data_IF_400219372648
#
_entry.id   IF_400219372648
#
_cell.length_a   1.000
_cell.length_b   1.000
_cell.length_c   1.000
_cell.angle_alpha   90.00
_cell.angle_beta   90.00
_cell.angle_gamma   90.00
#
_symmetry.space_group_name_H-M   'P 1'
#
loop_
_entity.id
_entity.type
_entity.pdbx_description
1 polymer ?
#
# COMPACT_ATOMS: atom_id res chain seq x y z
N UNK A 1 2.71 -22.28 -4.65
CA UNK A 1 3.26 -22.05 -3.79
C UNK A 1 3.13 -20.87 -2.96
N UNK A 2 2.88 -20.55 -1.77
CA UNK A 2 3.05 -19.82 -1.36
C UNK A 2 4.20 -18.97 -0.40
N UNK A 3 4.58 -18.09 -0.42
CA UNK A 3 6.13 -17.59 0.35
C UNK A 3 5.54 -16.29 1.28
N UNK A 4 5.93 -15.82 2.37
CA UNK A 4 5.62 -14.30 2.86
C UNK A 4 7.53 -13.78 3.31
N UNK A 5 7.50 -12.44 3.30
CA UNK A 5 8.56 -11.78 4.01
C UNK A 5 7.71 -11.21 5.49
N UNK A 6 8.24 -11.29 6.40
CA UNK A 6 8.10 -10.63 7.88
C UNK A 6 8.54 -9.21 8.22
N UNK A 7 8.08 -8.28 8.74
CA UNK A 7 9.04 -7.00 9.47
C UNK A 7 9.42 -7.63 11.05
N UNK A 8 10.28 -6.93 11.64
CA UNK A 8 10.36 -7.03 12.71
C UNK A 8 8.68 -6.50 14.12
N UNK A 9 9.26 -6.60 14.78
CA UNK A 9 7.97 -5.71 16.00
C UNK A 9 8.10 -4.32 15.73
N UNK A 10 7.34 -3.70 15.28
CA UNK A 10 7.39 -1.82 14.82
C UNK A 10 6.68 -1.37 15.98
N UNK A 11 6.99 -0.31 15.98
CA UNK A 11 6.11 0.40 17.32
C UNK A 11 7.19 1.49 18.17
N UNK A 12 6.49 2.41 18.41
CA UNK A 12 7.47 3.30 19.49
C UNK A 12 7.37 3.09 20.98
N UNK A 13 6.43 2.40 21.34
CA UNK A 13 6.06 2.00 22.51
C UNK A 13 6.12 0.41 22.97
N UNK A 14 4.87 0.03 23.76
CA UNK A 14 4.65 -1.70 24.79
C UNK A 14 3.78 -2.00 23.16
N UNK A 15 3.03 -0.96 22.47
CA UNK A 15 2.00 -1.87 21.51
C UNK A 15 2.73 -1.92 20.48
N UNK A 16 3.36 -3.20 19.75
CA UNK A 16 4.13 -3.59 18.09
C UNK A 16 3.11 -3.89 17.40
N UNK A 17 3.23 -3.69 16.18
CA UNK A 17 2.84 -4.26 14.92
C UNK A 17 3.89 -4.79 13.95
N UNK A 18 3.62 -5.70 12.71
CA UNK A 18 4.38 -6.44 12.27
C UNK A 18 3.75 -6.00 10.12
N UNK A 19 4.50 -5.74 9.43
CA UNK A 19 3.91 -5.85 8.03
C UNK A 19 4.34 -7.72 7.46
N UNK A 20 3.53 -7.62 7.09
CA UNK A 20 3.92 -8.95 6.15
C UNK A 20 3.52 -9.19 4.57
N UNK A 21 4.10 -9.24 3.94
CA UNK A 21 4.34 -9.50 2.46
C UNK A 21 4.03 -11.10 2.08
N UNK A 22 2.84 -11.18 2.03
CA UNK A 22 2.33 -12.87 1.31
C UNK A 22 2.07 -12.52 -0.21
N UNK A 23 3.37 -13.69 -0.83
CA UNK A 23 2.74 -13.78 -1.83
C UNK A 23 3.36 -15.17 -2.64
N UNK A 24 2.53 -15.76 -4.15
CA UNK A 24 3.13 -16.57 -4.98
C UNK A 24 4.34 -16.49 -5.64
N UNK A 25 5.49 -17.80 -5.27
CA UNK A 25 6.50 -17.46 -5.78
C UNK A 25 6.50 -18.35 -7.03
N UNK A 26 5.38 -18.76 -8.07
CA UNK A 26 5.75 -18.91 -8.93
C UNK A 26 4.48 -17.81 -9.81
N UNK A 27 4.61 -16.09 -9.65
CA UNK A 27 4.14 -14.55 -9.81
C UNK A 27 5.22 -13.66 -9.92
N UNK A 28 5.80 -13.89 -8.04
CA UNK A 28 7.05 -12.79 -8.37
C UNK A 28 7.94 -13.38 -7.42
N UNK A 29 8.83 -12.51 -7.03
CA UNK A 29 10.35 -13.09 -6.93
C UNK A 29 10.24 -11.36 -5.76
N UNK A 30 10.80 -11.49 -4.31
CA UNK A 30 11.00 -10.20 -3.93
C UNK A 30 12.81 -10.11 -3.94
N UNK A 31 13.09 -8.96 -4.52
CA UNK A 31 14.83 -9.05 -4.59
C UNK A 31 15.72 -8.37 -3.90
N UNK A 32 14.80 -7.63 -2.77
CA UNK A 32 15.39 -6.50 -2.10
C UNK A 32 14.28 -6.50 -0.98
N UNK A 33 15.14 -5.77 0.74
CA UNK A 33 14.41 -5.07 1.12
C UNK A 33 15.04 -3.90 1.82
N UNK A 34 14.29 -3.33 2.75
CA UNK A 34 14.36 -2.55 3.75
C UNK A 34 13.51 -1.52 4.86
N UNK A 35 14.32 -0.87 5.84
CA UNK A 35 13.07 -0.28 6.34
C UNK A 35 13.52 1.36 5.90
N UNK A 36 12.73 1.94 6.55
CA UNK A 36 12.76 3.66 6.29
C UNK A 36 12.20 4.07 7.53
N UNK A 37 12.89 4.69 8.48
CA UNK A 37 14.29 4.83 8.51
C UNK A 37 14.72 3.57 8.73
N UNK A 38 16.44 3.40 8.56
CA UNK A 38 16.92 2.69 9.24
C UNK A 38 16.76 1.93 10.45
N UNK A 39 16.73 0.95 10.84
CA UNK A 39 16.32 0.82 12.61
C UNK A 39 17.81 0.65 12.99
N UNK A 40 18.84 0.73 12.63
CA UNK A 40 20.43 0.54 12.85
C UNK A 40 20.43 2.13 13.38
N UNK A 41 20.11 3.14 12.33
CA UNK A 41 20.50 4.53 12.82
C UNK A 41 20.00 5.15 13.93
N UNK A 42 20.21 5.86 15.24
CA UNK A 42 19.62 6.58 16.37
C UNK A 42 18.89 7.79 16.08
N UNK A 43 19.23 8.48 14.72
CA UNK A 43 18.32 8.88 13.90
C UNK A 43 17.00 8.83 13.40
N UNK A 44 16.12 8.41 14.07
CA UNK A 44 14.98 7.48 14.01
C UNK A 44 14.16 8.79 13.87
N UNK A 45 14.02 9.41 12.44
CA UNK A 45 13.16 10.46 12.15
C UNK A 45 11.75 9.96 13.27
N UNK A 46 11.23 10.88 13.93
CA UNK A 46 10.58 10.36 14.83
C UNK A 46 8.96 10.50 14.48
N UNK A 47 9.23 10.79 12.92
CA UNK A 47 7.75 11.17 12.66
C UNK A 47 6.67 9.72 12.38
N UNK A 48 7.54 8.71 11.97
CA UNK A 48 6.79 7.39 11.75
C UNK A 48 6.69 6.78 12.71
N UNK A 49 5.44 6.22 13.32
CA UNK A 49 5.02 5.26 14.73
C UNK A 49 5.75 4.04 14.87
N UNK A 50 5.84 3.37 13.35
CA UNK A 50 5.91 2.22 12.60
C UNK A 50 7.40 2.44 11.04
N UNK A 51 8.16 2.50 11.27
CA UNK A 51 9.45 2.54 10.08
C UNK A 51 8.44 1.59 8.94
N UNK A 52 8.19 2.61 7.82
CA UNK A 52 7.95 1.75 6.51
C UNK A 52 8.94 0.56 6.47
N UNK A 53 8.01 -0.68 5.83
CA UNK A 53 8.72 -1.86 5.16
C UNK A 53 8.48 -1.25 3.61
N UNK A 54 9.87 -1.39 2.82
CA UNK A 54 10.12 -1.40 1.66
C UNK A 54 10.37 -2.67 0.93
N UNK A 55 10.10 -2.93 -0.40
CA UNK A 55 10.24 -4.09 -0.85
C UNK A 55 10.77 -3.57 -2.52
N UNK A 56 11.29 -4.34 -2.83
CA UNK A 56 11.48 -4.16 -4.66
C UNK A 56 11.36 -5.85 -4.99
N UNK A 57 10.32 -5.52 -6.15
CA UNK A 57 9.66 -6.88 -6.74
C UNK A 57 9.77 -7.27 -8.22
N UNK A 58 10.08 -8.31 -8.42
CA UNK A 58 10.34 -8.75 -9.75
C UNK A 58 9.15 -9.62 -10.27
N UNK A 59 8.31 -9.12 -11.21
CA UNK A 59 7.67 -9.78 -11.71
C UNK A 59 7.24 -10.69 -12.86
N UNK A 60 7.50 -11.78 -13.34
CA UNK A 60 8.00 -12.41 -14.87
C UNK A 60 6.35 -12.17 -15.33
N UNK A 61 5.52 -12.50 -14.60
CA UNK A 61 3.95 -12.55 -15.21
C UNK A 61 3.20 -11.24 -15.68
N UNK A 62 3.39 -10.18 -15.17
CA UNK A 62 3.08 -8.69 -15.34
C UNK A 62 3.83 -8.33 -16.44
N UNK A 63 2.98 -6.75 -17.22
CA UNK A 63 3.50 -6.15 -17.54
C UNK A 63 5.02 -5.27 -17.64
N UNK A 64 4.32 -4.75 -16.32
CA UNK A 64 5.62 -4.17 -15.43
C UNK A 64 6.27 -5.04 -14.73
N UNK A 65 7.58 -5.57 -14.91
CA UNK A 65 8.50 -5.92 -14.27
C UNK A 65 9.42 -6.20 -13.05
N UNK A 66 9.73 -4.60 -12.92
CA UNK A 66 10.41 -4.35 -11.52
C UNK A 66 9.52 -2.74 -11.08
N UNK A 67 9.45 -3.36 -10.04
CA UNK A 67 8.90 -2.02 -9.31
C UNK A 67 9.17 -2.15 -7.85
N UNK A 68 8.93 -0.99 -7.03
CA UNK A 68 8.67 -0.86 -5.71
C UNK A 68 7.69 -0.99 -5.16
N UNK A 69 7.40 -1.72 -3.91
CA UNK A 69 6.44 -1.57 -2.54
C UNK A 69 7.15 -1.23 -1.43
N UNK A 70 6.11 0.40 -1.12
CA UNK A 70 6.17 0.85 0.15
C UNK A 70 4.85 0.60 1.03
N UNK A 71 5.04 -0.59 2.01
CA UNK A 71 4.10 -0.72 2.98
C UNK A 71 4.14 -0.12 3.86
N UNK A 72 2.76 0.59 4.48
CA UNK A 72 2.33 1.95 5.84
C UNK A 72 1.56 1.62 6.36
N UNK A 73 1.66 1.68 7.24
CA UNK A 73 0.39 1.89 8.45
C UNK A 73 0.69 3.24 9.56
N UNK A 74 -0.27 4.30 8.62
CA UNK A 74 0.22 5.26 9.85
C UNK A 74 -0.53 5.53 11.47
N UNK A 75 -0.22 5.96 11.92
CA UNK A 75 -0.41 6.80 13.17
C UNK A 75 -1.70 6.99 13.51
N UNK A 76 -3.42 7.25 13.82
CA UNK A 76 -4.32 7.97 13.26
C UNK A 76 -4.00 9.37 13.99
N UNK A 77 -3.23 9.31 14.58
CA UNK A 77 -3.13 10.71 15.68
C UNK A 77 -1.46 11.62 14.77
N UNK A 78 -1.14 10.93 13.69
CA UNK A 78 -0.18 11.71 12.75
C UNK A 78 0.00 10.98 11.23
N UNK A 79 -1.78 11.00 10.60
CA UNK A 79 -1.77 9.89 9.54
C UNK A 79 -1.10 11.32 8.23
N UNK A 80 -1.46 12.62 8.65
CA UNK A 80 -1.18 13.83 7.53
C UNK A 80 0.42 13.58 7.93
N UNK A 81 1.04 13.77 8.77
CA UNK A 81 2.96 13.65 9.20
C UNK A 81 3.33 12.39 8.64
N UNK A 82 2.57 11.68 8.56
CA UNK A 82 3.64 10.20 8.06
C UNK A 82 3.57 10.00 6.67
N UNK A 83 2.01 10.32 6.22
CA UNK A 83 2.13 10.56 4.89
C UNK A 83 2.78 11.61 4.21
N UNK A 84 3.23 12.59 4.90
CA UNK A 84 3.77 13.52 4.15
C UNK A 84 5.53 13.10 4.13
N UNK A 85 5.85 12.55 5.09
CA UNK A 85 7.29 11.92 5.63
C UNK A 85 7.22 10.97 4.01
N UNK A 86 6.02 10.01 3.84
CA UNK A 86 6.26 8.85 2.44
C UNK A 86 6.57 9.58 1.32
N UNK A 87 6.58 10.62 1.45
CA UNK A 87 7.51 11.71 0.12
C UNK A 87 8.72 11.14 -0.06
N UNK A 88 9.05 11.37 1.36
CA UNK A 88 10.92 11.12 1.79
C UNK A 88 11.20 9.87 1.40
N UNK A 89 10.01 8.78 1.74
CA UNK A 89 10.71 7.15 1.17
C UNK A 89 10.55 6.92 0.05
N UNK A 90 9.73 7.89 -0.85
CA UNK A 90 9.72 7.62 -2.23
C UNK A 90 10.99 7.71 -2.65
N UNK A 91 11.45 9.14 -2.20
CA UNK A 91 12.39 9.85 -3.09
C UNK A 91 14.16 8.69 -2.62
N UNK A 92 14.07 8.09 -1.30
CA UNK A 92 14.74 7.33 -0.66
C UNK A 92 14.73 6.29 -2.12
N UNK A 93 13.53 5.55 -2.48
CA UNK A 93 13.43 4.36 -2.81
C UNK A 93 14.11 4.62 -4.22
N UNK A 94 13.37 5.66 -5.17
CA UNK A 94 13.98 6.10 -6.41
C UNK A 94 15.54 6.34 -6.43
N UNK A 95 16.14 7.12 -5.84
CA UNK A 95 17.23 7.22 -5.73
C UNK A 95 18.21 6.03 -5.59
N UNK A 96 17.85 5.25 -4.83
CA UNK A 96 18.33 3.78 -4.14
C UNK A 96 18.38 2.62 -5.24
N UNK A 97 17.04 2.37 -5.93
CA UNK A 97 17.05 1.29 -6.77
C UNK A 97 16.95 2.26 -8.52
N UNK A 98 17.19 3.70 -8.46
CA UNK A 98 17.18 4.07 -10.20
C UNK A 98 15.98 3.60 -10.90
N UNK A 99 14.92 3.47 -9.85
CA UNK A 99 13.03 3.49 -10.66
C UNK A 99 12.44 4.23 -10.36
N UNK A 100 11.10 5.14 -11.01
CA UNK A 100 10.07 5.37 -10.93
C UNK A 100 9.04 4.75 -10.54
N UNK A 101 8.90 3.47 -11.18
CA UNK A 101 7.79 3.04 -10.79
C UNK A 101 7.50 2.12 -9.32
N UNK A 102 7.00 3.03 -8.32
CA UNK A 102 6.55 2.75 -6.92
C UNK A 102 5.02 2.71 -6.71
N UNK A 103 5.02 1.84 -6.21
CA UNK A 103 3.13 1.67 -5.55
C UNK A 103 3.62 1.77 -4.04
N UNK A 104 2.91 3.04 -3.27
CA UNK A 104 2.42 2.81 -1.81
C UNK A 104 1.36 2.21 -1.65
N UNK A 105 1.02 1.27 -0.19
CA UNK A 105 0.26 0.73 0.03
C UNK A 105 -0.06 0.61 1.54
N UNK A 106 -1.53 0.62 2.46
CA UNK A 106 -1.24 0.40 3.34
C UNK A 106 -2.78 1.32 4.03
N UNK A 107 -3.27 0.85 5.29
CA UNK A 107 -4.01 2.07 6.15
C UNK A 107 -3.31 3.21 6.38
N UNK A 108 -3.45 4.20 5.50
CA UNK A 108 -2.93 5.66 5.80
C UNK A 108 -3.95 6.68 6.49
N UNK A 109 -4.94 5.82 7.02
CA UNK A 109 -5.81 7.03 7.51
C UNK A 109 -6.20 8.06 7.11
N UNK A 110 -6.04 8.10 5.73
CA UNK A 110 -5.95 9.28 4.86
C UNK A 110 -7.93 9.29 4.48
N UNK A 111 -8.39 9.45 5.95
CA UNK A 111 -9.67 10.53 5.67
C UNK A 111 -10.57 10.83 6.39
N UNK A 112 -11.85 11.15 6.80
CA UNK A 112 -12.64 11.50 7.90
C UNK A 112 -11.78 12.26 8.90
N UNK A 113 -12.03 11.94 10.26
CA UNK A 113 -11.68 12.89 11.54
C UNK A 113 -10.04 12.76 11.60
N UNK A 114 -9.52 11.89 10.74
CA UNK A 114 -7.74 11.82 11.09
C UNK A 114 -6.80 12.81 9.51
N UNK A 115 -7.80 13.35 8.75
CA UNK A 115 -7.15 14.18 7.78
C UNK A 115 -8.37 15.27 7.75
N UNK A 116 -7.55 16.38 7.11
CA UNK A 116 -9.07 17.43 6.85
C UNK A 116 -8.79 17.59 5.61
N UNK A 117 -9.72 18.35 4.24
CA UNK A 117 -9.64 18.22 2.83
C UNK A 117 -8.43 18.82 2.55
N UNK A 118 -8.67 20.06 3.11
CA UNK A 118 -7.74 20.82 2.34
C UNK A 118 -6.05 20.47 3.02
N UNK A 119 -5.59 19.87 4.18
CA UNK A 119 -4.26 19.34 4.81
C UNK A 119 -4.12 17.94 3.09
N UNK A 120 -5.01 16.79 3.12
CA UNK A 120 -4.69 15.68 2.37
C UNK A 120 -4.36 16.60 0.81
N UNK A 121 -5.20 17.80 0.41
CA UNK A 121 -4.99 18.23 -0.78
C UNK A 121 -3.56 18.68 -0.81
N UNK A 122 -3.17 19.06 0.28
CA UNK A 122 -1.65 20.14 0.36
C UNK A 122 -0.58 18.73 0.30
N UNK A 123 -0.96 17.25 0.53
CA UNK A 123 0.58 16.22 0.69
C UNK A 123 0.87 16.62 -0.77
N UNK A 124 2.66 16.35 -0.60
CA UNK A 124 3.34 16.24 -1.92
C UNK A 124 2.80 15.08 -2.90
N UNK A 125 2.82 14.19 -1.73
CA UNK A 125 2.03 12.65 -2.50
C UNK A 125 0.80 12.91 -3.37
N UNK A 126 -0.15 13.46 -2.59
CA UNK A 126 -1.39 14.72 -3.34
C UNK A 126 -1.59 15.36 -4.70
N UNK A 127 -0.74 16.51 -4.20
CA UNK A 127 -0.64 17.71 -4.94
C UNK A 127 0.29 17.46 -6.72
N UNK A 128 1.40 16.29 -6.47
CA UNK A 128 1.75 16.17 -7.36
C UNK A 128 0.88 14.96 -8.54
N UNK A 129 0.48 15.48 -9.79
CA UNK A 129 -0.29 14.86 -10.67
C UNK A 129 -0.02 13.45 -11.36
N UNK A 130 1.69 12.66 -10.89
CA UNK A 130 2.77 11.81 -11.15
C UNK A 130 2.11 10.68 -10.15
N UNK A 131 1.22 11.05 -8.57
CA UNK A 131 0.93 10.21 -8.00
C UNK A 131 -0.64 10.15 -8.21
N UNK A 132 -0.67 8.91 -8.62
CA UNK A 132 -2.67 8.31 -9.04
C UNK A 132 -2.83 7.68 -7.54
N UNK A 133 -3.83 8.29 -7.34
CA UNK A 133 -4.38 7.40 -5.79
C UNK A 133 -5.62 6.90 -6.98
N UNK A 134 -5.56 5.27 -6.58
CA UNK A 134 -6.32 4.51 -7.21
C UNK A 134 -7.76 4.33 -6.81
N UNK A 135 -7.28 4.46 -4.97
CA UNK A 135 -8.36 4.07 -3.86
C UNK A 135 -8.75 5.74 -3.88
N UNK A 136 -10.09 6.08 -4.50
CA UNK A 136 -10.50 7.25 -4.21
C UNK A 136 -11.11 7.61 -3.36
N UNK A 137 -11.29 9.28 -2.59
CA UNK A 137 -11.71 9.66 -1.41
C UNK A 137 -13.98 9.35 -1.00
N UNK A 138 -14.06 8.47 -2.54
CA UNK A 138 -15.42 8.10 -1.92
C UNK A 138 -15.68 6.75 -2.03
N UNK A 139 -14.41 5.92 -1.83
CA UNK A 139 -14.90 4.70 -1.30
C UNK A 139 -14.61 4.78 0.13
N UNK A 140 -15.34 3.55 0.77
CA UNK A 140 -15.45 2.94 2.33
C UNK A 140 -14.45 2.01 1.88
N UNK A 141 -13.30 2.04 3.32
CA UNK A 141 -13.05 1.01 3.01
C UNK A 141 -12.79 0.17 4.54
N UNK A 142 -14.31 0.73 5.24
CA UNK A 142 -14.26 0.31 6.57
C UNK A 142 -15.37 -1.22 6.81
N UNK A 143 -15.19 -1.53 7.44
CA UNK A 143 -16.80 -2.79 7.44
C UNK A 143 -17.63 -2.21 8.32
N UNK A 144 -17.55 -1.13 9.15
CA UNK A 144 -18.91 -1.03 9.94
C UNK A 144 -19.92 -0.14 9.20
N UNK A 145 -21.03 -0.14 9.23
CA UNK A 145 -22.17 0.52 8.89
C UNK A 145 -22.09 2.36 9.48
N UNK A 146 -21.72 2.09 10.50
CA UNK A 146 -21.81 3.91 11.24
C UNK A 146 -20.31 4.72 9.99
N UNK A 147 -19.62 3.85 10.02
CA UNK A 147 -18.55 4.92 9.02
C UNK A 147 -18.42 4.88 7.29
N UNK A 148 -17.74 5.91 6.90
CA UNK A 148 -17.73 5.69 5.00
C UNK A 148 -16.27 6.67 4.97
N UNK A 149 -15.29 5.77 5.12
CA UNK A 149 -13.83 6.49 5.29
C UNK A 149 -12.91 5.72 4.10
N UNK A 150 -12.67 6.47 3.35
CA UNK A 150 -10.98 5.86 2.44
C UNK A 150 -9.95 6.24 3.14
N UNK A 151 -9.69 4.77 4.27
CA UNK A 151 -8.49 4.80 5.04
C UNK A 151 -7.14 3.96 4.19
N UNK A 152 -7.60 3.16 3.54
CA UNK A 152 -6.61 2.01 2.70
C UNK A 152 -6.16 2.64 2.12
N UNK A 153 -5.00 2.93 1.30
CA UNK A 153 -4.95 3.51 -0.10
C UNK A 153 -3.76 2.47 -0.98
N UNK A 154 -4.22 2.48 -2.55
CA UNK A 154 -3.38 2.55 -3.28
C UNK A 154 -2.64 3.52 -3.60
N UNK A 155 -1.31 3.95 -3.56
CA UNK A 155 -1.13 5.21 -4.99
C UNK A 155 0.03 4.66 -5.56
N UNK A 156 -0.07 5.06 -6.90
CA UNK A 156 1.07 5.09 -7.63
C UNK A 156 1.93 5.81 -8.58
N UNK A 157 3.29 5.32 -8.76
CA UNK A 157 4.36 6.61 -9.47
C UNK A 157 4.88 5.64 -10.04
N UNK A 158 4.90 6.53 -11.89
CA UNK A 158 6.12 6.22 -12.84
C UNK A 158 5.20 5.15 -13.80
N UNK A 159 5.50 5.54 -15.18
CA UNK A 159 5.01 5.47 -16.05
C UNK A 159 4.23 4.23 -16.69
N UNK A 160 5.37 3.29 -16.27
CA UNK A 160 5.22 2.07 -16.56
C UNK A 160 4.07 1.27 -16.10
N UNK A 161 4.81 1.64 -14.69
CA UNK A 161 3.37 1.17 -13.37
C UNK A 161 1.93 1.47 -13.94
N UNK A 162 2.02 2.45 -13.75
CA UNK A 162 0.42 3.55 -14.65
C UNK A 162 -0.27 2.91 -15.61
N UNK A 163 1.06 2.42 -16.57
CA UNK A 163 0.24 2.14 -18.12
C UNK A 163 -0.26 0.34 -17.28
N UNK A 164 0.78 -0.17 -16.61
CA UNK A 164 0.20 -1.86 -16.41
C UNK A 164 -1.15 -1.79 -15.22
N UNK A 165 -1.73 -0.91 -14.94
CA UNK A 165 -2.80 -1.00 -14.65
C UNK A 165 -3.85 -1.75 -15.28
N UNK A 166 -4.43 -2.15 -14.59
CA UNK A 166 -5.89 -2.68 -15.25
C UNK A 166 -6.79 -1.54 -15.09
N UNK A 167 -7.51 -1.25 -16.19
CA UNK A 167 -8.46 -0.24 -15.68
C UNK A 167 -9.48 -0.19 -14.76
N UNK A 168 -10.41 0.68 -13.85
CA UNK A 168 -11.48 0.24 -12.94
C UNK A 168 -11.08 -1.09 -12.11
N UNK A 169 -10.19 -1.38 -11.74
CA UNK A 169 -10.14 -2.61 -11.42
C UNK A 169 -9.74 -2.21 -9.49
N UNK A 170 -9.13 -0.87 -9.49
CA UNK A 170 -8.91 -0.54 -8.22
C UNK A 170 -10.32 -0.55 -7.21
N UNK A 171 -10.31 -1.30 -5.95
CA UNK A 171 -11.33 -1.03 -5.36
C UNK A 171 -11.02 -1.25 -4.05
N UNK A 172 -12.39 -1.71 -2.41
CA UNK A 172 -12.22 -1.90 -1.46
C UNK A 172 -12.65 -3.47 -2.08
N UNK A 173 -12.39 -4.43 -1.41
CA UNK A 173 -12.83 -6.20 -1.50
C UNK A 173 -13.85 -5.80 -0.51
N UNK A 174 -14.99 -5.82 -0.70
CA UNK A 174 -16.45 -6.43 0.57
C UNK A 174 -16.53 -7.79 0.59
N UNK A 175 -15.73 -8.20 1.18
CA UNK A 175 -15.77 -9.31 1.86
C UNK A 175 -17.08 -10.23 2.45
N UNK A 176 -17.49 -9.06 3.37
CA UNK A 176 -18.68 -9.16 4.29
C UNK A 176 -19.68 -9.14 3.09
N UNK A 177 -19.82 -8.83 2.00
CA UNK A 177 -20.95 -8.76 1.12
C UNK A 177 -20.43 -10.07 0.07
N UNK A 178 -19.40 -10.47 -0.08
CA UNK A 178 -18.60 -11.24 -1.21
C UNK A 178 -19.44 -13.12 -0.57
N UNK A 179 -19.11 -12.69 0.86
CA UNK A 179 -19.20 -13.92 1.42
C UNK A 179 -20.55 -14.03 1.99
N UNK A 180 -21.40 -13.11 1.88
CA UNK A 180 -22.91 -12.78 2.77
C UNK A 180 -22.52 -13.11 4.45
N UNK A 181 -21.62 -11.76 4.85
CA UNK A 181 -21.34 -12.35 6.65
C UNK A 181 -22.55 -10.99 6.92
N UNK A 182 -22.70 -11.30 8.47
CA UNK A 182 -23.67 -10.08 9.13
C UNK A 182 -22.20 -9.69 9.27
N UNK A 183 -22.71 -7.92 9.79
CA UNK A 183 -21.39 -7.15 10.27
C UNK A 183 -20.54 -7.42 11.17
N UNK A 184 -21.39 -8.93 12.39
CA UNK A 184 -20.34 -8.85 13.55
C UNK A 184 -19.77 -9.98 12.83
N UNK A 185 -19.88 -11.21 12.40
CA UNK A 185 -18.84 -12.01 11.47
C UNK A 185 -17.69 -11.41 10.88
N UNK A 186 -18.62 -10.12 10.45
CA UNK A 186 -17.02 -9.38 9.42
C UNK A 186 -16.23 -8.83 10.14
N UNK A 187 -16.65 -8.46 11.47
CA UNK A 187 -15.83 -7.63 12.35
C UNK A 187 -14.99 -9.11 13.30
N UNK A 188 -15.27 -9.90 13.19
CA UNK A 188 -14.46 -11.01 14.13
C UNK A 188 -13.20 -11.15 13.15
N UNK A 189 -13.26 -10.41 11.75
CA UNK A 189 -12.04 -10.73 10.65
C UNK A 189 -11.55 -9.79 10.69
N UNK A 190 -11.97 -8.50 10.12
CA UNK A 190 -11.27 -6.94 10.09
C UNK A 190 -12.24 -6.06 9.93
N UNK A 191 -12.11 -5.06 11.01
CA UNK A 191 -13.07 -3.55 10.79
C UNK A 191 -12.46 -2.79 9.86
N UNK A 192 -11.10 -3.62 8.63
CA UNK A 192 -10.99 -2.89 7.19
C UNK A 192 -10.92 -3.99 6.54
N UNK A 193 -11.85 -3.23 5.12
CA UNK A 193 -11.83 -4.18 3.97
C UNK A 193 -10.13 -4.06 3.02
N UNK A 194 -9.67 -5.04 2.74
CA UNK A 194 -8.51 -5.22 2.04
C UNK A 194 -9.10 -4.07 0.55
N UNK A 195 -7.59 -3.23 0.05
CA UNK A 195 -7.76 -2.85 -0.96
C UNK A 195 -7.05 -3.39 -1.87
N UNK A 196 -7.53 -3.57 -3.20
CA UNK A 196 -6.63 -4.35 -4.19
C UNK A 196 -6.67 -3.60 -5.42
N UNK A 197 -5.84 -3.90 -6.47
CA UNK A 197 -5.39 -3.49 -7.41
C UNK A 197 -5.08 -4.65 -8.63
N UNK A 198 -5.47 -4.59 -10.34
CA UNK A 198 -4.72 -5.34 -11.10
C UNK A 198 -3.77 -5.14 -11.71
N UNK A 199 -3.15 -6.07 -11.94
CA UNK A 199 -2.02 -5.66 -13.25
C UNK A 199 -2.22 -6.28 -14.11
N UNK A 200 -1.90 -5.90 -15.53
CA UNK A 200 -1.84 -6.41 -16.70
C UNK A 200 -0.74 -7.45 -16.65
N UNK A 201 -1.05 -8.25 -17.40
CA UNK A 201 -0.33 -10.25 -17.43
C UNK A 201 0.42 -9.07 -18.74
N UNK A 202 2.06 -9.98 -18.77
CA UNK A 202 2.56 -9.75 -19.65
C UNK A 202 2.31 -11.02 -20.65
N UNK A 203 2.50 -10.41 -22.19
CA UNK A 203 1.83 -11.20 -23.45
C UNK A 203 2.48 -12.51 -23.06
N UNK A 204 3.40 -13.21 -22.47
CA UNK A 204 3.90 -14.21 -22.42
C UNK A 204 2.74 -15.58 -21.24
N UNK A 205 2.27 -14.82 -20.69
CA UNK A 205 1.72 -15.24 -19.21
C UNK A 205 0.08 -14.88 -20.03
N UNK A 206 -0.34 -14.68 -20.53
CA UNK A 206 -1.74 -14.31 -21.63
C UNK A 206 -1.76 -15.61 -22.26
N UNK A 207 -0.95 -15.53 -23.05
CA UNK A 207 -0.84 -16.57 -24.16
C UNK A 207 -0.39 -18.37 -23.81
N UNK A 208 -0.02 -18.17 -22.27
CA UNK A 208 -0.05 -19.51 -21.65
C UNK A 208 -1.46 -20.18 -20.86
N UNK A 209 -2.34 -19.09 -20.30
CA UNK A 209 -3.64 -19.41 -19.62
C UNK A 209 -5.23 -19.22 -20.54
N UNK A 210 -4.71 -18.64 -21.66
CA UNK A 210 -5.99 -18.59 -22.26
C UNK A 210 -5.70 -19.84 -23.57
N UNK A 211 -5.01 -20.58 -23.66
CA UNK A 211 -5.46 -21.66 -24.49
C UNK A 211 -5.30 -23.16 -23.58
#
# INVERSE_FOLDING_TARGET
MYAHLESKRLGKKTYKEQYVYIYRKDMLQVQEQFYYPDLSEKNETEVFSRPALIIRIHSPTTFVKNFAIIGHHTSPKHAMKEMEELFGVFQVVKKKWKTENVMLLGDLNADCGYVTIKGLKNLRLRNDPKFHWLITDEQDTTVRDTTHCAYDRIIVHGKELISGIVPESAQPFDFRKEFSLTQQEALDVSDHYPVEVDLKPSHHYFLRNEL
#
